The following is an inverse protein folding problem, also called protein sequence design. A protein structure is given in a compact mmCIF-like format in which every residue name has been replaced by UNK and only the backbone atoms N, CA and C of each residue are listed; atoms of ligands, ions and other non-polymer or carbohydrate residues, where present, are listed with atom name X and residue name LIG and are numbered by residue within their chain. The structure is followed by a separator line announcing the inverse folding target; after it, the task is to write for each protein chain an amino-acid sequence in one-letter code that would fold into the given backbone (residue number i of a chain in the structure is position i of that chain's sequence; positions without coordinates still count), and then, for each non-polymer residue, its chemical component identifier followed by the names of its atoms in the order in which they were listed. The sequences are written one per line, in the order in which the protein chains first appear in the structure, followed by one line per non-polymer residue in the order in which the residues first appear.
data_IF_475353394095
#
_entry.id   IF_475353394095
#
_cell.length_a   1.000
_cell.length_b   1.000
_cell.length_c   1.000
_cell.angle_alpha   90.00
_cell.angle_beta   90.00
_cell.angle_gamma   90.00
#
_symmetry.space_group_name_H-M   'P 1'
#
loop_
_entity.id
_entity.type
_entity.pdbx_description
1 polymer ?
#
# COMPACT_ATOMS: atom_id res chain seq x y z
N UNK A 1 -23.42 15.19 -14.73
CA UNK A 1 -23.36 13.95 -13.56
C UNK A 1 -22.84 14.87 -12.57
N UNK A 2 -22.92 14.58 -10.85
CA UNK A 2 -22.36 15.26 -9.64
C UNK A 2 -20.87 14.41 -9.72
N UNK A 3 -20.62 15.69 -9.78
CA UNK A 3 -18.52 15.40 -9.86
C UNK A 3 -18.41 14.55 -8.90
N UNK A 4 -17.35 13.62 -9.54
CA UNK A 4 -17.04 12.40 -8.56
C UNK A 4 -16.13 13.23 -7.31
N UNK A 5 -16.25 12.72 -5.99
CA UNK A 5 -15.72 12.65 -5.07
C UNK A 5 -15.01 11.81 -4.31
N UNK A 6 -13.74 11.58 -4.21
CA UNK A 6 -13.07 10.75 -3.63
C UNK A 6 -12.31 11.21 -2.25
N UNK A 7 -12.19 10.20 -1.80
CA UNK A 7 -11.41 10.53 -0.04
C UNK A 7 -9.82 9.47 -0.93
N UNK A 8 -8.81 9.80 -0.27
CA UNK A 8 -7.79 9.08 -0.40
C UNK A 8 -6.29 9.16 1.39
N UNK A 9 -6.39 8.25 1.42
CA UNK A 9 -5.40 8.33 2.72
C UNK A 9 -3.83 8.20 2.18
N UNK A 10 -3.23 8.55 3.31
CA UNK A 10 -1.80 8.07 2.90
C UNK A 10 -0.59 8.88 2.20
N UNK A 11 -0.63 10.03 2.34
CA UNK A 11 -0.12 11.08 1.12
C UNK A 11 1.22 11.25 1.54
N UNK A 12 2.21 10.31 1.69
CA UNK A 12 3.19 10.40 1.92
C UNK A 12 4.28 10.76 3.03
N UNK A 13 4.51 10.17 4.03
CA UNK A 13 5.32 11.02 5.26
C UNK A 13 6.48 9.61 5.36
N UNK A 14 7.62 10.97 5.49
CA UNK A 14 9.17 10.26 5.42
C UNK A 14 9.61 9.34 4.34
N UNK A 15 10.85 8.68 4.91
CA UNK A 15 11.40 7.65 4.06
C UNK A 15 10.83 6.95 3.09
N UNK A 16 9.91 6.46 3.84
CA UNK A 16 8.96 4.87 2.96
C UNK A 16 7.62 5.58 2.56
N UNK A 17 7.87 5.18 1.04
CA UNK A 17 6.94 5.98 -0.13
C UNK A 17 5.60 4.90 0.43
N UNK A 18 4.67 5.87 0.26
CA UNK A 18 3.35 5.82 0.15
C UNK A 18 2.14 5.61 -0.76
N UNK A 19 1.60 5.31 -0.86
CA UNK A 19 0.74 5.00 -2.27
C UNK A 19 -0.19 5.80 -2.70
N UNK A 20 -0.34 6.99 -1.49
CA UNK A 20 -1.63 8.00 -1.06
C UNK A 20 -1.68 9.30 -2.72
N UNK A 21 -0.43 9.70 -2.68
CA UNK A 21 -0.19 11.09 -3.64
C UNK A 21 0.40 10.42 -5.22
N UNK A 22 0.66 8.60 -5.35
CA UNK A 22 0.44 8.02 -6.86
C UNK A 22 -1.03 7.79 -6.80
N UNK A 23 -1.46 7.31 -6.23
CA UNK A 23 -3.13 7.23 -6.69
C UNK A 23 -3.84 8.49 -7.29
N UNK A 24 -3.03 9.50 -6.62
CA UNK A 24 -4.37 10.82 -6.62
C UNK A 24 -3.75 10.97 -8.28
N UNK A 25 -2.68 10.94 -8.60
CA UNK A 25 -1.86 11.49 -9.96
C UNK A 25 -2.39 10.54 -11.03
N UNK A 26 -2.50 9.06 -10.53
CA UNK A 26 -3.81 7.95 -11.58
C UNK A 26 -4.78 8.41 -12.00
N UNK A 27 -5.62 8.40 -10.59
CA UNK A 27 -6.85 9.31 -10.97
C UNK A 27 -7.06 10.86 -11.84
N UNK A 28 -6.12 11.67 -11.48
CA UNK A 28 -6.19 13.18 -12.24
C UNK A 28 -6.02 12.53 -13.53
N UNK A 29 -5.39 11.45 -14.23
CA UNK A 29 -4.80 11.09 -15.77
C UNK A 29 -6.16 10.95 -16.43
N UNK A 30 -7.10 9.99 -15.88
CA UNK A 30 -8.46 9.61 -16.11
C UNK A 30 -9.95 10.50 -15.45
N UNK A 31 -9.93 11.24 -14.18
CA UNK A 31 -10.93 11.96 -13.80
C UNK A 31 -10.40 13.31 -13.33
N UNK A 32 -9.97 14.45 -14.90
CA UNK A 32 -9.37 15.47 -14.31
C UNK A 32 -10.13 16.17 -13.77
N UNK A 33 -11.61 16.39 -13.82
CA UNK A 33 -12.25 17.03 -12.47
C UNK A 33 -12.87 16.47 -11.17
N UNK A 34 -12.59 15.46 -10.84
CA UNK A 34 -12.65 14.68 -9.75
C UNK A 34 -12.18 15.74 -8.75
N UNK A 35 -13.24 15.82 -7.43
CA UNK A 35 -12.76 16.66 -6.29
C UNK A 35 -12.41 15.30 -5.46
N UNK A 36 -11.08 15.76 -5.17
CA UNK A 36 -10.02 14.54 -4.11
C UNK A 36 -10.29 15.12 -3.16
N UNK A 37 -10.31 14.15 -1.97
CA UNK A 37 -9.67 14.77 -0.52
C UNK A 37 -9.10 14.06 0.00
N UNK A 38 -7.90 14.34 0.56
CA UNK A 38 -6.56 13.55 1.17
C UNK A 38 -7.23 13.39 2.67
N UNK A 39 -7.17 12.20 3.35
CA UNK A 39 -7.21 11.90 4.65
C UNK A 39 -5.75 11.97 5.32
N UNK A 40 -5.21 12.37 5.92
CA UNK A 40 -4.11 12.34 6.15
C UNK A 40 -3.94 12.41 7.76
N UNK A 41 -2.84 11.47 8.53
CA UNK A 41 -2.34 11.04 9.46
C UNK A 41 -1.07 12.01 10.17
N UNK A 42 -0.82 13.06 9.37
CA UNK A 42 0.12 13.86 9.52
C UNK A 42 0.01 15.33 9.03
N UNK A 43 0.08 16.55 9.21
CA UNK A 43 0.40 17.82 8.70
C UNK A 43 1.75 17.75 8.00
N UNK A 44 2.96 17.16 8.01
CA UNK A 44 4.26 17.05 7.42
C UNK A 44 3.98 15.90 6.13
N UNK A 45 2.98 14.93 5.84
CA UNK A 45 2.52 14.32 4.49
C UNK A 45 2.96 14.93 3.47
N UNK A 46 3.64 15.00 2.27
CA UNK A 46 4.75 15.59 1.91
C UNK A 46 3.78 15.75 0.27
N UNK A 47 2.74 14.69 0.47
CA UNK A 47 1.76 14.32 -1.05
C UNK A 47 0.49 15.69 -1.03
N UNK A 48 0.46 16.41 0.58
CA UNK A 48 -0.37 17.06 0.74
C UNK A 48 0.02 18.73 -0.13
N UNK A 49 1.03 18.51 -0.10
CA UNK A 49 1.94 20.10 -0.80
C UNK A 49 2.22 19.77 -2.31
N UNK A 50 1.89 18.31 -2.42
CA UNK A 50 2.39 18.45 -3.76
C UNK A 50 1.79 18.83 -5.02
N UNK A 51 2.58 19.38 -6.24
CA UNK A 51 1.44 19.57 -7.71
C UNK A 51 0.68 18.95 -7.38
N UNK A 52 -0.46 18.62 -8.06
CA UNK A 52 -1.37 17.72 -8.37
C UNK A 52 -2.27 16.86 -7.22
N UNK A 53 -2.25 17.61 -5.97
CA UNK A 53 -2.50 16.54 -4.80
C UNK A 53 -3.92 16.95 -4.59
N UNK A 54 -4.66 16.40 -3.50
CA UNK A 54 -5.99 16.56 -3.54
C UNK A 54 -6.06 17.85 -3.31
N UNK A 55 -7.60 18.47 -3.49
CA UNK A 55 -8.20 19.44 -3.47
C UNK A 55 -8.15 20.16 -2.34
N UNK A 56 -8.55 19.36 -1.36
CA UNK A 56 -8.87 19.21 0.37
C UNK A 56 -8.11 18.35 1.46
N UNK A 57 -7.76 18.74 2.21
CA UNK A 57 -7.13 17.66 3.30
C UNK A 57 -7.99 18.05 4.26
N UNK A 58 -7.58 16.71 5.37
CA UNK A 58 -8.66 16.55 6.70
C UNK A 58 -7.40 15.92 7.30
N UNK A 59 -7.55 16.00 8.56
CA UNK A 59 -6.25 14.85 9.52
C UNK A 59 -7.19 14.12 9.97
N UNK A 60 -6.75 12.75 10.43
CA UNK A 60 -7.48 11.78 10.76
C UNK A 60 -7.05 11.27 12.27
N UNK A 61 -7.67 10.70 13.20
CA UNK A 61 -6.75 9.71 14.04
C UNK A 61 -6.27 8.85 13.66
N UNK A 62 -5.43 8.08 14.14
CA UNK A 62 -4.56 7.15 13.90
C UNK A 62 -5.21 5.93 14.01
N UNK A 63 -5.32 5.08 13.39
CA UNK A 63 -5.96 4.05 13.45
C UNK A 63 -5.91 3.31 14.90
N UNK A 64 -5.14 2.97 15.49
CA UNK A 64 -5.06 2.70 17.13
C UNK A 64 -5.82 3.16 17.74
N UNK A 65 -6.54 4.29 17.66
CA UNK A 65 -8.05 4.71 18.02
C UNK A 65 -9.43 4.44 17.90
N UNK A 66 -9.44 3.29 17.47
CA UNK A 66 -10.35 2.78 17.13
C UNK A 66 -11.50 3.06 16.18
N UNK A 67 -12.01 2.05 15.58
CA UNK A 67 -13.00 2.06 15.06
C UNK A 67 -13.81 3.36 14.65
N UNK A 68 -14.52 3.35 15.85
CA UNK A 68 -15.64 4.55 16.43
C UNK A 68 -14.83 5.88 15.85
N UNK A 69 -14.03 6.32 16.89
CA UNK A 69 -13.44 7.32 16.41
C UNK A 69 -12.86 8.02 14.87
N UNK A 70 -12.55 6.74 13.97
CA UNK A 70 -12.13 6.97 12.32
C UNK A 70 -13.42 6.82 11.71
N UNK A 71 -15.25 6.54 12.29
CA UNK A 71 -16.13 6.91 11.81
C UNK A 71 -16.59 8.31 12.16
N UNK A 72 -16.24 8.68 13.60
CA UNK A 72 -17.64 9.99 13.98
C UNK A 72 -16.34 10.88 13.28
N UNK A 73 -14.91 10.86 12.83
CA UNK A 73 -14.26 11.58 11.96
C UNK A 73 -14.44 11.75 10.84
N UNK A 74 -15.14 10.47 9.64
CA UNK A 74 -15.34 10.72 8.48
C UNK A 74 -16.50 11.24 8.39
N UNK A 75 -17.73 11.11 9.57
CA UNK A 75 -18.66 11.88 9.62
C UNK A 75 -19.18 13.36 9.65
N UNK A 76 -17.54 14.15 10.20
CA UNK A 76 -17.38 14.70 10.78
C UNK A 76 -17.02 15.89 9.35
N UNK A 77 -15.96 15.35 8.86
CA UNK A 77 -15.71 15.93 7.74
C UNK A 77 -16.83 15.59 6.39
N UNK A 78 -17.04 14.79 6.27
CA UNK A 78 -18.62 14.60 5.30
C UNK A 78 -19.08 15.46 5.42
N UNK A 79 -19.33 16.17 6.36
CA UNK A 79 -20.57 17.19 6.78
C UNK A 79 -20.11 18.62 5.69
N UNK A 80 -18.63 18.83 5.87
CA UNK A 80 -17.68 19.96 5.34
C UNK A 80 -17.52 19.45 4.10
N UNK A 81 -16.61 18.25 3.75
CA UNK A 81 -16.24 17.96 2.56
C UNK A 81 -16.87 16.55 2.21
N UNK A 82 -18.25 16.93 1.42
CA UNK A 82 -18.19 15.81 1.38
C UNK A 82 -17.58 14.74 0.32
N UNK A 83 -17.51 13.42 0.22
CA UNK A 83 -17.09 12.28 -0.96
C UNK A 83 -18.51 11.18 -0.76
N UNK A 84 -17.88 9.97 -1.93
CA UNK A 84 -18.56 8.97 -2.39
C UNK A 84 -17.83 7.84 -2.20
N UNK A 85 -16.03 7.84 -2.36
CA UNK A 85 -15.70 6.71 -2.34
C UNK A 85 -14.80 7.42 -1.82
N UNK A 86 -13.96 5.65 -0.96
CA UNK A 86 -12.94 6.25 0.13
C UNK A 86 -11.70 4.80 -0.93
N UNK A 87 -10.47 5.08 -0.76
CA UNK A 87 -9.10 4.64 -1.22
C UNK A 87 -8.58 4.22 0.04
N UNK A 88 -8.45 3.17 1.13
CA UNK A 88 -7.43 3.89 2.19
C UNK A 88 -6.30 2.92 1.17
N UNK A 89 -5.08 3.23 2.05
CA UNK A 89 -3.87 3.31 1.71
C UNK A 89 -2.39 2.51 2.09
N UNK A 90 -2.63 2.72 3.53
CA UNK A 90 -1.52 2.23 4.96
C UNK A 90 -2.45 0.96 5.59
N UNK A 91 -1.18 0.20 5.47
CA UNK A 91 -1.47 -1.26 5.98
C UNK A 91 -2.06 -1.25 7.48
N UNK A 92 -1.35 -0.21 8.11
CA UNK A 92 -2.22 -0.03 9.50
C UNK A 92 -3.70 0.67 9.73
N UNK A 93 -4.33 1.18 8.89
CA UNK A 93 -5.51 1.30 8.69
C UNK A 93 -6.58 -0.06 7.91
N UNK A 94 -5.98 -0.37 7.01
CA UNK A 94 -6.48 -1.59 6.17
C UNK A 94 -7.42 -2.49 6.95
N UNK A 95 -7.23 -3.33 8.19
CA UNK A 95 -7.75 -4.07 8.82
C UNK A 95 -9.07 -3.66 9.72
N UNK A 96 -8.85 -2.12 10.21
CA UNK A 96 -9.79 -1.33 10.89
C UNK A 96 -11.04 -1.24 10.01
N UNK A 97 -10.91 -0.76 8.30
CA UNK A 97 -11.73 -0.18 7.53
C UNK A 97 -12.17 -1.49 6.71
N UNK A 98 -11.71 -2.44 6.59
CA UNK A 98 -12.29 -3.92 6.53
C UNK A 98 -13.74 -4.57 7.65
N UNK A 99 -12.68 -4.16 8.67
CA UNK A 99 -14.27 -4.27 10.05
C UNK A 99 -15.28 -3.34 9.77
N UNK A 100 -14.96 -2.19 9.22
CA UNK A 100 -16.12 -1.02 8.93
C UNK A 100 -16.84 -0.94 7.51
N UNK A 101 -16.17 -2.01 6.77
CA UNK A 101 -16.98 -1.73 5.76
C UNK A 101 -18.58 -1.46 5.93
N UNK A 102 -19.27 -2.03 5.94
CA UNK A 102 -20.85 -2.13 6.49
C UNK A 102 -21.05 -0.80 6.62
N UNK A 103 -20.27 0.28 7.96
CA UNK A 103 -20.63 1.05 8.63
C UNK A 103 -20.67 1.83 7.39
N UNK A 104 -19.53 1.88 6.70
CA UNK A 104 -19.30 2.87 5.60
C UNK A 104 -20.13 2.87 4.65
N UNK A 105 -20.74 1.65 4.33
CA UNK A 105 -21.74 1.32 3.51
C UNK A 105 -23.00 1.65 3.38
N UNK A 106 -23.39 2.10 5.22
CA UNK A 106 -24.63 2.88 5.37
C UNK A 106 -24.23 3.95 5.14
N UNK A 107 -23.76 4.58 4.94
CA UNK A 107 -22.77 6.17 5.13
C UNK A 107 -22.89 6.42 3.66
N UNK A 108 -23.32 5.75 2.54
CA UNK A 108 -23.15 5.62 1.19
C UNK A 108 -21.52 6.28 0.97
N UNK A 109 -20.81 5.47 1.57
CA UNK A 109 -19.37 5.41 0.97
C UNK A 109 -18.85 3.82 0.60
N UNK A 110 -18.55 4.01 -0.72
CA UNK A 110 -18.32 3.06 -1.21
C UNK A 110 -16.44 2.76 -1.00
N UNK A 111 -16.23 1.58 -0.34
CA UNK A 111 -14.65 1.00 -0.37
C UNK A 111 -14.52 -0.12 -0.59
N UNK A 112 -13.58 -0.75 -1.04
CA UNK A 112 -13.34 -2.12 -1.81
C UNK A 112 -12.19 -2.47 -1.60
N UNK A 113 -12.11 -3.44 0.43
CA UNK A 113 -11.52 -4.35 0.87
C UNK A 113 -11.73 -5.40 1.15
N UNK A 114 -10.91 -5.97 1.58
CA UNK A 114 -11.23 -8.13 1.38
C UNK A 114 -11.55 -7.72 3.18
N UNK A 115 -12.26 -9.01 3.18
CA UNK A 115 -12.70 -9.24 4.65
C UNK A 115 -11.46 -9.83 5.48
N UNK A 116 -12.52 -9.28 6.52
CA UNK A 116 -10.91 -9.53 7.70
C UNK A 116 -10.96 -10.93 7.75
N UNK A 117 -11.19 -12.26 7.68
CA UNK A 117 -11.05 -13.34 7.48
C UNK A 117 -10.16 -13.63 5.94
N UNK A 118 -10.16 -12.77 5.18
CA UNK A 118 -9.44 -13.21 3.58
C UNK A 118 -7.63 -12.20 4.26
N UNK A 119 -7.77 -11.06 5.57
CA UNK A 119 -6.86 -10.25 5.69
C UNK A 119 -6.13 -11.53 6.79
N UNK A 120 -6.69 -12.14 7.42
CA UNK A 120 -6.20 -12.80 8.65
C UNK A 120 -5.22 -13.73 7.28
N UNK A 121 -5.58 -14.79 6.49
CA UNK A 121 -5.30 -15.35 5.59
C UNK A 121 -3.87 -15.10 4.79
N UNK A 122 -3.57 -14.25 4.65
CA UNK A 122 -2.77 -13.76 4.05
C UNK A 122 -1.35 -13.03 5.14
N UNK A 123 -1.64 -12.81 6.28
CA UNK A 123 -0.90 -12.22 7.79
C UNK A 123 0.80 -12.94 7.23
N UNK A 124 1.42 -12.86 7.76
CA UNK A 124 2.64 -13.16 7.56
C UNK A 124 2.98 -14.91 8.39
N UNK A 125 2.38 -14.88 9.47
CA UNK A 125 2.14 -16.60 10.30
C UNK A 125 1.21 -17.15 9.97
N UNK A 126 0.30 -17.03 8.83
CA UNK A 126 -0.49 -18.06 8.18
C UNK A 126 0.05 -18.49 6.35
N UNK A 127 0.84 -17.64 5.89
CA UNK A 127 1.31 -17.47 4.51
C UNK A 127 1.81 -18.77 4.49
N UNK A 128 2.65 -19.97 5.27
CA UNK A 128 2.63 -20.82 4.70
C UNK A 128 1.05 -21.79 4.21
N UNK A 129 0.13 -21.73 5.72
CA UNK A 129 -1.01 -22.89 4.61
C UNK A 129 -1.73 -22.28 3.59
N UNK A 130 -1.73 -20.76 3.34
CA UNK A 130 -2.04 -20.18 2.09
C UNK A 130 -1.40 -20.64 0.91
N UNK A 131 -0.17 -20.85 1.39
CA UNK A 131 1.31 -21.20 0.27
C UNK A 131 0.63 -22.78 -0.57
N UNK A 132 0.57 -22.93 0.75
CA UNK A 132 0.25 -25.01 0.52
C UNK A 132 -1.18 -25.17 -0.33
N UNK A 133 -1.85 -24.50 -0.28
CA UNK A 133 -3.23 -24.82 -0.54
C UNK A 133 -3.10 -23.81 -2.60
N UNK A 134 -1.84 -22.99 -2.85
CA UNK A 134 -1.84 -22.68 -3.69
C UNK A 134 -0.63 -23.05 -4.48
N UNK A 135 -0.33 -24.28 -3.76
CA UNK A 135 1.11 -24.81 -4.52
C UNK A 135 2.45 -24.15 -4.61
N UNK A 136 2.36 -23.06 -3.94
CA UNK A 136 3.29 -21.51 -3.68
C UNK A 136 4.32 -22.20 -3.20
N UNK A 137 5.67 -21.79 -2.91
CA UNK A 137 6.80 -21.72 -1.91
C UNK A 137 6.94 -20.86 -1.53
N UNK A 138 7.28 -21.06 0.00
CA UNK A 138 7.48 -19.56 0.86
C UNK A 138 8.77 -20.09 1.37
N UNK A 139 9.53 -18.80 2.19
CA UNK A 139 10.39 -19.47 3.40
C UNK A 139 10.31 -20.86 4.29
N UNK A 140 11.25 -20.95 4.73
CA UNK A 140 10.65 -22.28 5.68
C UNK A 140 10.26 -20.97 7.25
N UNK A 141 9.52 -21.01 8.03
CA UNK A 141 9.09 -20.65 8.64
C UNK A 141 9.13 -20.74 9.87
N UNK A 142 9.49 -20.16 10.93
CA UNK A 142 9.26 -20.78 12.69
C UNK A 142 8.40 -19.72 12.85
N UNK A 143 7.73 -19.58 14.25
CA UNK A 143 6.80 -18.83 15.30
C UNK A 143 7.82 -18.90 16.85
N UNK A 144 8.12 -17.97 16.87
CA UNK A 144 8.77 -17.93 18.37
C UNK A 144 7.93 -17.14 19.80
N UNK A 145 7.66 -17.58 20.94
CA UNK A 145 7.25 -17.05 21.70
C UNK A 145 8.11 -16.18 22.94
N UNK A 146 9.44 -16.56 22.70
CA UNK A 146 10.14 -16.37 23.58
C UNK A 146 11.92 -16.11 23.33
N UNK A 147 12.76 -15.64 23.57
CA UNK A 147 14.09 -15.38 22.86
C UNK A 147 14.93 -16.67 23.24
N UNK A 148 14.00 -17.50 23.76
CA UNK A 148 14.92 -19.06 24.10
C UNK A 148 14.71 -19.93 22.93
N UNK A 149 12.89 -20.21 23.07
CA UNK A 149 12.16 -20.51 21.39
C UNK A 149 12.95 -20.19 20.16
N UNK A 150 13.49 -18.80 20.07
CA UNK A 150 13.61 -17.93 19.17
C UNK A 150 14.89 -18.58 18.68
N UNK A 151 16.36 -18.35 19.40
CA UNK A 151 17.40 -19.16 19.24
C UNK A 151 17.37 -20.77 19.72
N UNK A 152 16.38 -21.19 19.97
CA UNK A 152 16.16 -23.04 19.14
C UNK A 152 15.92 -22.92 18.24
N UNK A 153 14.47 -22.42 17.91
CA UNK A 153 13.92 -22.31 16.30
C UNK A 153 15.74 -21.88 15.25
N UNK A 154 16.27 -20.97 15.46
CA UNK A 154 16.99 -20.23 14.52
C UNK A 154 17.98 -21.15 14.32
N UNK A 155 18.52 -21.98 15.51
CA UNK A 155 19.35 -22.99 15.27
C UNK A 155 19.43 -24.30 14.21
N UNK A 156 17.60 -24.37 14.35
CA UNK A 156 17.18 -25.42 13.30
C UNK A 156 17.34 -25.13 12.44
N UNK A 157 16.96 -23.89 12.04
CA UNK A 157 16.65 -22.89 10.71
C UNK A 157 18.16 -22.95 9.99
N UNK A 158 19.08 -22.58 11.08
CA UNK A 158 20.71 -22.70 10.47
C UNK A 158 20.72 -20.69 10.20
N UNK A 159 21.35 -20.09 9.84
CA UNK A 159 21.83 -18.83 9.88
C UNK A 159 23.03 -18.73 8.23
N UNK A 160 22.67 -17.29 7.10
CA UNK A 160 21.64 -16.38 7.88
C UNK A 160 20.42 -16.61 7.75
N UNK A 161 19.70 -15.92 8.52
CA UNK A 161 18.05 -16.00 8.63
C UNK A 161 17.48 -14.92 8.70
N UNK A 162 16.32 -14.07 8.73
CA UNK A 162 15.88 -13.44 8.81
C UNK A 162 14.78 -13.28 10.05
N UNK A 163 14.70 -12.18 11.14
CA UNK A 163 13.50 -12.00 12.18
C UNK A 163 13.29 -10.96 11.69
N UNK A 164 11.64 -11.24 11.86
CA UNK A 164 10.32 -10.15 11.70
C UNK A 164 9.65 -9.97 12.94
N UNK A 165 9.30 -9.08 12.99
CA UNK A 165 7.54 -8.64 13.71
C UNK A 165 6.72 -9.01 13.11
N UNK A 166 5.43 -9.18 13.47
CA UNK A 166 4.18 -9.46 13.66
C UNK A 166 3.62 -8.35 12.42
N UNK A 167 3.53 -7.32 12.07
CA UNK A 167 3.69 -5.97 11.40
C UNK A 167 4.77 -5.49 10.34
N UNK A 168 5.63 -4.90 11.35
CA UNK A 168 6.74 -4.30 10.76
C UNK A 168 8.17 -4.87 11.36
N UNK A 169 9.26 -4.03 10.77
CA UNK A 169 10.50 -4.36 11.28
C UNK A 169 10.90 -5.99 10.80
N UNK A 170 12.03 -6.09 10.47
CA UNK A 170 12.54 -7.36 9.52
C UNK A 170 14.52 -6.47 9.80
N UNK A 171 15.36 -8.08 10.41
CA UNK A 171 16.27 -8.09 10.51
C UNK A 171 17.36 -8.96 9.98
N UNK A 172 17.74 -8.86 9.01
CA UNK A 172 19.23 -10.40 8.43
C UNK A 172 20.20 -10.38 9.82
N UNK A 173 19.96 -11.45 10.50
CA UNK A 173 20.85 -12.46 11.68
C UNK A 173 21.22 -13.23 11.28
N UNK A 174 23.39 -13.67 11.47
CA UNK A 174 23.95 -14.00 10.95
C UNK A 174 24.37 -15.90 12.38
N UNK A 175 24.10 -14.95 13.61
CA UNK A 175 24.32 -16.04 14.75
C UNK A 175 23.51 -15.86 15.44
N UNK A 176 23.72 -16.89 16.92
CA UNK A 176 22.74 -16.41 17.89
C UNK A 176 22.44 -15.51 19.08
N UNK A 177 23.64 -14.40 18.90
CA UNK A 177 23.83 -13.81 19.62
C UNK A 177 23.35 -12.83 19.07
N UNK A 178 22.97 -12.07 17.88
CA UNK A 178 22.10 -11.30 17.13
C UNK A 178 20.54 -11.50 16.74
N UNK A 179 20.76 -12.74 16.77
CA UNK A 179 18.70 -13.05 16.77
C UNK A 179 18.63 -12.97 17.83
N UNK A 180 19.29 -13.31 19.58
CA UNK A 180 18.51 -12.49 20.78
C UNK A 180 18.54 -11.50 20.69
N UNK A 181 19.46 -10.89 20.17
CA UNK A 181 19.32 -9.00 20.50
C UNK A 181 17.86 -8.45 19.64
N UNK A 182 17.69 -9.18 18.02
CA UNK A 182 16.65 -8.76 17.35
C UNK A 182 15.77 -9.15 17.86
N UNK A 183 15.49 -10.81 18.56
CA UNK A 183 13.92 -10.93 18.71
C UNK A 183 13.86 -10.10 20.37
N UNK A 184 14.54 -9.91 20.95
CA UNK A 184 14.27 -9.15 22.29
C UNK A 184 13.67 -7.70 21.97
N UNK A 185 14.15 -7.19 20.92
CA UNK A 185 14.08 -5.89 20.64
C UNK A 185 12.51 -5.97 19.84
N UNK A 186 12.13 -7.25 18.70
CA UNK A 186 10.72 -7.20 18.54
C UNK A 186 9.54 -7.80 19.28
N UNK A 187 10.06 -8.26 20.14
CA UNK A 187 9.45 -9.05 21.40
C UNK A 187 8.68 -7.79 22.60
N UNK A 188 9.73 -7.01 22.68
CA UNK A 188 9.71 -5.32 23.29
C UNK A 188 8.19 -4.90 22.26
N UNK A 189 8.75 -4.58 21.23
CA UNK A 189 7.93 -3.62 20.47
C UNK A 189 7.14 -3.63 19.88
N UNK A 190 6.21 -5.59 19.66
CA UNK A 190 5.51 -5.66 18.56
C UNK A 190 4.87 -6.52 19.48
N UNK A 191 5.24 -7.71 20.29
CA UNK A 191 5.01 -8.48 21.53
C UNK A 191 5.11 -9.90 20.65
N UNK A 192 4.00 -10.62 20.75
CA UNK A 192 4.55 -12.01 20.30
C UNK A 192 3.48 -12.37 18.90
N UNK A 193 4.12 -13.27 18.16
CA UNK A 193 4.97 -14.05 18.11
C UNK A 193 6.21 -13.08 17.42
N UNK A 194 7.44 -13.77 17.65
CA UNK A 194 8.24 -13.15 16.52
C UNK A 194 8.60 -13.90 15.20
N UNK A 195 8.30 -13.87 13.95
CA UNK A 195 8.79 -14.54 12.98
C UNK A 195 10.34 -15.19 12.44
N UNK A 196 10.56 -15.91 11.99
CA UNK A 196 12.05 -16.23 12.23
C UNK A 196 12.17 -17.19 10.26
N UNK A 197 12.78 -16.57 9.62
CA UNK A 197 12.46 -17.13 8.22
C UNK A 197 13.74 -16.98 7.68
N UNK A 198 14.05 -18.42 6.75
CA UNK A 198 15.07 -18.61 5.96
C UNK A 198 15.49 -18.10 5.47
N UNK A 199 16.61 -16.89 4.54
CA UNK A 199 16.76 -15.72 3.95
C UNK A 199 16.70 -16.62 2.81
N UNK A 200 16.13 -16.29 1.60
CA UNK A 200 16.36 -16.48 0.07
C UNK A 200 17.10 -15.31 -0.11
N UNK A 201 17.94 -15.52 -1.13
CA UNK A 201 19.26 -15.10 -2.06
C UNK A 201 18.37 -15.50 -3.42
N UNK A 202 18.31 -14.17 -4.30
CA UNK A 202 17.74 -14.06 -5.65
C UNK A 202 17.14 -12.36 -5.69
N UNK A 203 16.49 -12.44 -6.76
CA UNK A 203 15.83 -11.52 -7.88
C UNK A 203 14.48 -11.00 -7.09
N UNK A 204 14.22 -9.64 -6.78
CA UNK A 204 12.84 -9.35 -6.10
C UNK A 204 11.90 -8.97 -7.08
N UNK A 205 10.65 -9.47 -6.99
CA UNK A 205 9.51 -9.10 -7.87
C UNK A 205 8.37 -8.59 -6.85
N UNK A 206 7.44 -8.18 -7.48
CA UNK A 206 6.36 -7.27 -7.22
C UNK A 206 5.17 -7.41 -8.44
N UNK A 207 3.92 -7.85 -7.93
CA UNK A 207 2.85 -7.89 -8.71
C UNK A 207 1.29 -7.25 -8.17
N UNK A 208 1.77 -6.01 -8.43
CA UNK A 208 0.38 -4.85 -8.81
C UNK A 208 -1.06 -5.88 -9.31
N UNK A 209 -2.39 -6.11 -8.92
CA UNK A 209 -3.06 -6.51 -9.37
C UNK A 209 -4.63 -5.49 -8.38
N UNK A 210 -5.48 -6.21 -9.40
CA UNK A 210 -7.10 -5.58 -8.94
C UNK A 210 -7.50 -6.90 -9.08
N UNK A 211 -8.08 -7.43 -8.28
CA UNK A 211 -9.08 -8.33 -7.77
C UNK A 211 -10.73 -8.50 -7.68
N UNK A 212 -11.43 -9.09 -8.34
CA UNK A 212 -12.76 -8.64 -8.69
C UNK A 212 -13.58 -9.40 -7.57
N UNK A 213 -13.34 -10.03 -6.56
CA UNK A 213 -13.82 -10.46 -5.47
C UNK A 213 -14.52 -12.28 -5.83
N UNK A 214 -14.29 -12.56 -7.06
CA UNK A 214 -15.41 -13.66 -7.46
C UNK A 214 -14.15 -14.74 -7.46
N UNK A 215 -12.40 -14.59 -7.46
CA UNK A 215 -11.46 -15.42 -8.07
C UNK A 215 -10.79 -15.27 -9.01
N UNK A 216 -11.32 -13.84 -10.02
CA UNK A 216 -10.18 -13.10 -11.05
C UNK A 216 -9.66 -11.79 -10.87
N UNK A 217 -9.34 -11.49 -11.51
CA UNK A 217 -8.49 -10.27 -11.58
C UNK A 217 -8.71 -9.32 -12.79
N UNK A 218 -8.91 -7.98 -12.97
CA UNK A 218 -9.09 -6.69 -13.90
C UNK A 218 -7.98 -7.17 -14.44
N UNK A 219 -6.94 -6.84 -14.49
CA UNK A 219 -5.48 -7.16 -14.75
C UNK A 219 -4.21 -7.05 -13.68
N UNK A 220 -3.24 -6.93 -14.15
CA UNK A 220 -1.65 -6.94 -13.20
C UNK A 220 -1.28 -6.11 -14.04
N UNK A 221 0.16 -6.14 -12.97
CA UNK A 221 1.40 -5.27 -12.98
C UNK A 221 2.81 -6.10 -13.05
N UNK A 222 3.53 -6.49 -13.52
CA UNK A 222 4.76 -7.72 -12.90
C UNK A 222 6.24 -6.43 -12.90
N UNK A 223 6.87 -6.33 -12.09
CA UNK A 223 7.85 -5.57 -12.42
C UNK A 223 8.97 -6.61 -11.48
N UNK A 224 10.16 -6.52 -11.75
CA UNK A 224 11.54 -6.51 -10.87
C UNK A 224 12.40 -5.41 -10.46
N UNK A 225 12.61 -5.56 -8.70
CA UNK A 225 13.05 -4.40 -8.76
C UNK A 225 14.31 -4.66 -8.71
N UNK A 226 15.30 -3.13 -8.80
CA UNK A 226 16.36 -2.79 -9.44
C UNK A 226 16.88 -1.98 -9.24
N UNK A 227 16.82 -1.38 -7.37
CA UNK A 227 17.34 -0.38 -6.81
C UNK A 227 16.47 -0.92 -5.94
N UNK A 228 17.04 -1.27 -4.57
CA UNK A 228 16.71 -1.22 -2.83
C UNK A 228 16.75 0.05 -2.08
N UNK A 229 16.05 0.52 -1.22
CA UNK A 229 16.46 1.07 -0.16
C UNK A 229 17.13 -0.25 1.25
N UNK A 230 18.05 0.37 1.97
CA UNK A 230 18.68 -0.07 3.10
C UNK A 230 17.29 -0.31 4.07
N UNK A 231 15.94 -0.10 3.50
CA UNK A 231 14.49 -0.65 4.26
C UNK A 231 14.42 -1.78 3.42
N UNK A 232 15.26 -2.29 2.23
CA UNK A 232 14.20 -3.39 1.27
C UNK A 232 12.88 -2.51 0.44
N UNK A 233 12.80 -1.18 0.42
CA UNK A 233 11.78 -0.14 -0.29
C UNK A 233 12.57 -0.14 -1.87
N UNK A 234 11.59 -0.61 -2.87
CA UNK A 234 11.89 -0.34 -4.11
C UNK A 234 11.92 1.02 -4.29
N UNK A 235 13.19 1.33 -4.61
CA UNK A 235 13.34 3.04 -5.76
C UNK A 235 13.48 2.80 -7.13
N UNK A 236 13.30 1.78 -7.63
CA UNK A 236 13.47 1.15 -9.26
C UNK A 236 12.86 0.25 -9.41
N UNK A 237 12.41 -0.25 -11.11
CA UNK A 237 11.97 -1.30 -11.34
C UNK A 237 11.52 -1.45 -12.11
N UNK A 238 11.65 -2.42 -13.05
CA UNK A 238 11.07 -2.77 -15.01
C UNK A 238 9.96 -3.72 -14.52
N UNK A 239 9.31 -3.35 -15.65
CA UNK A 239 8.21 -4.25 -16.01
C UNK A 239 9.21 -5.25 -16.62
N UNK A 240 8.07 -7.18 -16.44
CA UNK A 240 8.43 -8.07 -16.90
C UNK A 240 7.19 -8.71 -17.26
N UNK A 241 7.34 -9.71 -17.99
CA UNK A 241 6.32 -10.90 -18.28
C UNK A 241 6.62 -12.28 -18.53
N UNK A 242 6.11 -12.25 -17.16
CA UNK A 242 6.50 -13.86 -16.61
C UNK A 242 5.46 -14.76 -16.98
N UNK A 243 4.96 -15.36 -17.51
CA UNK A 243 3.85 -16.44 -17.11
C UNK A 243 3.77 -17.40 -15.73
N UNK A 244 5.05 -17.59 -15.25
CA UNK A 244 5.29 -18.66 -14.17
C UNK A 244 4.41 -17.93 -12.71
N UNK A 245 5.22 -16.14 -12.97
CA UNK A 245 4.88 -15.52 -11.27
C UNK A 245 3.51 -14.84 -11.98
N UNK A 246 2.69 -14.87 -13.19
CA UNK A 246 1.38 -14.26 -13.29
C UNK A 246 0.42 -15.90 -12.71
N UNK A 247 0.54 -16.76 -12.93
CA UNK A 247 -0.07 -17.60 -12.84
C UNK A 247 -0.60 -18.61 -11.59
N UNK A 248 1.09 -18.10 -10.86
CA UNK A 248 1.27 -18.18 -9.43
C UNK A 248 0.12 -17.07 -8.53
N UNK A 249 0.55 -15.86 -9.11
CA UNK A 249 -0.34 -15.13 -8.66
C UNK A 249 -2.01 -15.01 -8.61
N UNK A 250 -2.39 -15.67 -10.10
CA UNK A 250 -3.58 -15.80 -10.22
C UNK A 250 -4.49 -16.94 -9.21
N UNK A 251 -3.25 -17.84 -8.94
CA UNK A 251 -3.94 -18.72 -8.06
C UNK A 251 -4.29 -18.52 -6.78
N UNK A 252 -3.21 -17.65 -5.99
CA UNK A 252 -3.38 -16.73 -4.84
C UNK A 252 -4.57 -15.96 -4.70
N UNK A 253 -4.67 -15.14 -5.84
CA UNK A 253 -6.03 -13.95 -5.93
C UNK A 253 -7.36 -15.16 -6.24
N UNK A 254 -7.72 -16.12 -6.32
CA UNK A 254 -8.38 -17.51 -7.14
C UNK A 254 -9.05 -17.96 -5.48
N UNK A 255 -7.63 -18.24 -5.11
CA UNK A 255 -8.01 -19.02 -3.14
C UNK A 255 -8.40 -18.53 -2.25
N UNK A 256 -8.03 -16.94 -2.17
CA UNK A 256 -9.03 -15.72 -1.89
C UNK A 256 -9.90 -15.31 -1.93
N UNK A 257 -10.58 -15.43 -3.52
CA UNK A 257 -11.70 -14.56 -3.96
C UNK A 257 -11.32 -12.95 -3.60
N UNK A 258 -9.74 -12.37 -3.97
CA UNK A 258 -9.52 -11.13 -3.56
C UNK A 258 -10.16 -10.41 -4.34
N UNK A 259 -10.77 -9.05 -3.49
CA UNK A 259 -11.55 -8.23 -3.89
C UNK A 259 -10.33 -6.68 -3.67
N UNK A 260 -10.34 -6.01 -4.60
CA UNK A 260 -9.77 -5.14 -5.31
C UNK A 260 -8.26 -5.10 -5.06
N UNK A 261 -7.51 -3.71 -4.78
CA UNK A 261 -6.38 -3.68 -5.15
C UNK A 261 -4.96 -4.84 -4.25
N UNK A 262 -4.01 -5.06 -4.50
CA UNK A 262 -3.08 -6.07 -4.03
C UNK A 262 -1.71 -5.74 -4.38
N UNK A 263 -0.55 -5.76 -3.79
CA UNK A 263 0.83 -6.52 -3.99
C UNK A 263 1.26 -7.27 -3.42
N UNK A 264 1.80 -8.19 -4.43
CA UNK A 264 2.42 -9.74 -4.14
C UNK A 264 3.49 -9.09 -4.25
N UNK A 265 4.48 -9.53 -3.43
CA UNK A 265 6.23 -9.82 -3.05
C UNK A 265 6.76 -11.17 -3.28
N UNK A 266 7.58 -11.43 -3.95
CA UNK A 266 8.11 -12.44 -4.50
C UNK A 266 9.93 -12.36 -4.21
N UNK A 267 10.14 -13.64 -3.98
CA UNK A 267 11.70 -13.89 -4.78
C UNK A 267 12.03 -14.63 -5.78
N UNK A 268 12.72 -14.65 -6.93
CA UNK A 268 12.74 -15.93 -7.75
C UNK A 268 13.99 -16.14 -7.11
N UNK A 269 14.17 -16.94 -6.67
CA UNK A 269 15.29 -18.03 -5.91
C UNK A 269 16.24 -17.97 -7.14
N UNK A 270 17.74 -17.77 -6.67
CA UNK A 270 19.10 -17.61 -7.63
C UNK A 270 19.41 -19.12 -7.75
N UNK A 271 19.50 -20.58 -6.56
CA UNK A 271 19.64 -21.55 -6.66
C UNK A 271 18.37 -22.58 -7.19
N UNK A 272 17.50 -22.26 -7.65
CA UNK A 272 16.86 -22.79 -7.99
C UNK A 272 15.92 -22.34 -9.65
N UNK A 273 15.94 -21.03 -9.33
CA UNK A 273 15.10 -20.29 -10.58
C UNK A 273 13.50 -20.13 -10.30
N UNK A 274 13.19 -20.71 -8.77
CA UNK A 274 11.83 -20.47 -8.50
C UNK A 274 11.29 -19.60 -7.81
N UNK A 275 9.80 -18.97 -8.18
CA UNK A 275 9.00 -17.55 -6.84
C UNK A 275 8.50 -18.30 -6.11
N UNK A 276 9.55 -17.68 -5.27
CA UNK A 276 9.51 -17.55 -3.26
C UNK A 276 8.36 -16.31 -3.15
N UNK A 277 7.00 -16.78 -2.24
CA UNK A 277 6.53 -15.87 -2.03
C UNK A 277 6.85 -15.16 -0.38
N UNK A 278 6.42 -13.94 -0.46
CA UNK A 278 7.19 -13.47 0.67
C UNK A 278 6.15 -12.70 1.30
N UNK A 279 5.60 -11.65 0.65
CA UNK A 279 3.73 -11.26 1.28
C UNK A 279 3.16 -10.98 0.34
N UNK A 280 2.38 -10.55 1.03
CA UNK A 280 0.58 -10.04 0.34
C UNK A 280 0.24 -8.70 0.89
N UNK A 281 0.37 -7.45 0.25
CA UNK A 281 0.03 -6.59 0.42
C UNK A 281 -1.36 -6.14 0.09
N UNK A 282 -2.30 -5.78 0.95
CA UNK A 282 -3.60 -5.55 0.77
C UNK A 282 -4.58 -4.19 0.40
N UNK A 283 -3.13 -3.67 -0.62
CA UNK A 283 -3.58 -1.79 -1.53
C UNK A 283 -2.68 -2.09 -2.57
N UNK A 284 -2.90 -0.60 -2.96
CA UNK A 284 -1.66 -0.17 -4.14
C UNK A 284 -0.45 0.07 -3.45
N UNK A 285 0.74 -0.81 -4.26
CA UNK A 285 1.64 -0.51 -3.90
C UNK A 285 2.21 1.21 -3.85
N UNK A 286 3.51 1.74 -4.06
CA UNK A 286 3.84 2.96 -3.41
C UNK A 286 4.40 3.28 -4.92
N UNK A 287 4.51 2.57 -5.97
CA UNK A 287 4.40 2.73 -7.61
C UNK A 287 3.27 2.55 -8.36
N UNK A 288 2.54 2.99 -7.60
CA UNK A 288 1.11 2.84 -8.88
C UNK A 288 0.61 3.40 -9.58
N UNK A 289 1.66 4.97 -9.64
CA UNK A 289 1.46 6.09 -10.68
C UNK A 289 2.31 5.52 -11.79
N UNK A 290 3.11 4.69 -11.97
CA UNK A 290 4.15 3.99 -12.90
C UNK A 290 3.31 3.11 -13.89
N UNK A 291 2.39 2.24 -13.52
CA UNK A 291 1.77 1.43 -15.40
C UNK A 291 0.35 2.42 -15.51
N UNK A 292 0.20 3.47 -14.54
CA UNK A 292 -0.98 4.67 -15.37
C UNK A 292 -0.35 5.42 -16.12
N UNK A 293 0.85 5.67 -16.54
CA UNK A 293 1.65 6.30 -16.98
C UNK A 293 2.16 5.44 -18.46
N UNK A 294 2.07 4.00 -18.41
CA UNK A 294 2.16 3.25 -19.45
C UNK A 294 0.35 2.95 -19.71
N UNK A 295 -0.62 3.63 -19.45
CA UNK A 295 -1.70 3.31 -20.11
C UNK A 295 -2.66 2.42 -19.46
N UNK A 296 -2.25 1.52 -18.15
CA UNK A 296 -2.44 0.51 -17.18
C UNK A 296 -2.66 1.29 -15.93
N UNK A 297 -4.24 2.05 -15.91
CA UNK A 297 -4.59 2.91 -14.63
C UNK A 297 -5.41 2.11 -14.31
N UNK A 298 -4.92 0.95 -12.73
CA UNK A 298 -5.77 0.60 -11.74
C UNK A 298 -6.37 0.89 -11.11
N UNK A 299 -5.72 2.90 -10.66
CA UNK A 299 -6.69 3.25 -9.57
C UNK A 299 -8.01 3.74 -9.86
N UNK A 300 -8.10 4.37 -11.27
CA UNK A 300 -8.88 4.82 -12.46
C UNK A 300 -9.88 3.51 -12.30
N UNK A 301 -9.30 2.20 -12.47
CA UNK A 301 -10.40 0.99 -12.73
C UNK A 301 -10.94 0.41 -11.61
N UNK A 302 -9.96 0.80 -10.14
CA UNK A 302 -11.06 0.52 -9.02
C UNK A 302 -12.15 1.37 -9.03
N UNK A 303 -12.59 2.76 -9.60
CA UNK A 303 -13.15 3.91 -9.45
C UNK A 303 -14.45 3.37 -9.85
N UNK A 304 -14.26 2.94 -11.00
CA UNK A 304 -15.06 1.75 -12.03
C UNK A 304 -15.83 0.71 -11.83
N UNK A 305 -14.96 -0.37 -10.68
CA UNK A 305 -15.59 -0.96 -9.90
C UNK A 305 -16.36 -0.58 -8.71
N UNK A 306 -16.00 0.27 -8.36
CA UNK A 306 -17.54 1.05 -7.06
C UNK A 306 -18.25 1.71 -7.60
N UNK A 307 -18.50 2.06 -9.08
CA UNK A 307 -19.79 2.79 -9.10
C UNK A 307 -20.62 2.25 -10.43
N UNK A 308 -20.52 0.50 -10.77
CA UNK A 308 -20.89 0.40 -11.38
C UNK A 308 -21.12 -1.23 -11.56
N UNK A 309 -22.30 -1.43 -11.44
CA UNK A 309 -22.91 -2.96 -10.84
C UNK A 309 -22.62 -3.64 -12.54
N UNK A 310 -21.52 -3.62 -13.24
CA UNK A 310 -21.33 -4.21 -14.22
C UNK A 310 -19.49 -4.01 -14.07
N UNK A 311 -19.21 -5.87 -14.39
CA UNK A 311 -17.80 -5.70 -14.45
C UNK A 311 -17.14 -4.69 -15.28
N UNK A 312 -16.01 -4.05 -15.06
CA UNK A 312 -15.77 -3.02 -15.68
C UNK A 312 -14.66 -3.65 -16.90
N UNK A 313 -14.18 -3.05 -17.49
CA UNK A 313 -12.91 -3.35 -18.61
C UNK A 313 -11.45 -3.92 -17.96
N UNK A 314 -11.29 -4.78 -18.34
CA UNK A 314 -9.72 -5.23 -17.83
C UNK A 314 -8.77 -4.24 -17.88
N UNK A 315 -7.79 -4.33 -17.19
CA UNK A 315 -6.59 -3.35 -17.37
C UNK A 315 -5.88 -3.22 -18.54
N UNK A 316 -5.47 -2.63 -19.28
CA UNK A 316 -4.46 -3.03 -19.97
C UNK A 316 -3.09 -3.47 -19.79
N UNK A 317 -2.21 -4.41 -20.10
CA UNK A 317 -1.36 -4.84 -19.77
C UNK A 317 -0.36 -3.89 -19.76
N UNK A 318 1.02 -4.05 -18.89
CA UNK A 318 1.79 -3.04 -19.27
C UNK A 318 2.90 -3.72 -20.04
N UNK A 319 3.79 -3.10 -20.81
CA UNK A 319 4.22 -3.13 -21.76
C UNK A 319 6.03 -3.75 -21.05
N UNK A 320 6.41 -5.10 -21.17
CA UNK A 320 7.59 -5.15 -20.54
C UNK A 320 8.35 -4.53 -21.21
N UNK A 321 9.83 -4.35 -20.57
CA UNK A 321 10.75 -3.84 -20.25
C UNK A 321 10.86 -1.80 -19.90
N UNK A 322 9.64 -1.84 -19.09
CA UNK A 322 9.17 -0.22 -19.11
C UNK A 322 10.10 -0.06 -18.04
N UNK A 323 10.56 0.89 -17.04
CA UNK A 323 11.08 1.21 -15.99
C UNK A 323 10.54 2.65 -15.39
N UNK A 324 11.03 2.47 -13.80
CA UNK A 324 11.00 3.65 -13.30
C UNK A 324 12.03 4.09 -12.43
N UNK A 325 12.49 5.04 -11.99
CA UNK A 325 13.31 5.49 -11.12
C UNK A 325 12.55 6.28 -10.17
N UNK A 326 13.01 6.33 -8.86
CA UNK A 326 12.01 7.47 -7.98
C UNK A 326 13.12 8.20 -7.29
N UNK A 327 12.87 9.00 -7.33
CA UNK A 327 14.06 10.40 -6.56
C UNK A 327 12.62 11.58 -5.69
N UNK A 328 13.71 11.90 -4.91
CA UNK A 328 13.15 12.70 -3.75
C UNK A 328 13.14 14.61 -4.34
N UNK A 329 12.16 15.23 -4.25
CA UNK A 329 11.62 16.64 -4.51
C UNK A 329 11.46 17.36 -3.19
N UNK A 330 12.10 18.15 -3.06
CA UNK A 330 11.60 19.36 -1.70
C UNK A 330 10.04 19.80 -2.30
N UNK A 331 9.42 19.73 -1.33
CA UNK A 331 7.71 20.39 -1.73
C UNK A 331 7.98 21.82 -0.65
N UNK A 332 7.29 23.06 -0.93
CA UNK A 332 7.62 24.34 -0.40
C UNK A 332 6.10 24.52 0.52
N UNK A 333 5.66 24.58 1.77
CA UNK A 333 4.60 25.09 2.57
C UNK A 333 5.01 26.11 3.39
N UNK A 334 3.79 26.97 3.32
CA UNK A 334 3.72 27.69 4.54
C UNK A 334 3.38 27.69 6.13
N UNK A 335 3.94 28.15 6.90
CA UNK A 335 3.62 27.79 8.43
C UNK A 335 2.39 28.22 8.59
N UNK A 336 1.19 29.14 7.98
CA UNK A 336 -0.09 29.84 8.52
C UNK A 336 -1.43 28.42 7.79
N UNK A 337 -0.65 27.32 6.82
CA UNK A 337 -0.85 26.60 6.49
C UNK A 337 -0.84 25.49 7.08
N UNK A 338 0.01 25.03 7.36
CA UNK A 338 0.55 23.84 8.49
C UNK A 338 -0.46 24.02 9.81
N UNK A 339 -0.79 25.57 10.58
CA UNK A 339 -1.11 25.40 11.67
C UNK A 339 -2.72 25.54 11.27
N UNK A 340 -2.95 25.74 9.99
CA UNK A 340 -4.90 25.89 9.57
C UNK A 340 -5.32 24.23 9.37
N UNK A 341 -4.52 23.81 8.74
CA UNK A 341 -4.34 22.23 8.94
C UNK A 341 -4.61 21.65 10.35
N UNK A 342 -3.56 21.89 11.60
CA UNK A 342 -3.85 21.39 12.66
C UNK A 342 -5.17 21.90 13.53
N UNK A 343 -5.70 23.06 13.13
CA UNK A 343 -6.98 23.32 13.56
C UNK A 343 -8.14 23.05 12.50
N UNK A 344 -8.13 22.41 11.52
CA UNK A 344 -8.60 21.71 10.83
C UNK A 344 -10.01 22.92 10.48
N UNK A 345 -9.27 23.99 9.82
CA UNK A 345 -10.08 25.07 9.48
C UNK A 345 -10.78 25.09 8.21
N UNK A 346 -11.84 24.88 7.69
CA UNK A 346 -12.40 24.97 6.85
C UNK A 346 -11.52 25.89 5.87
N UNK A 347 -10.80 26.09 4.85
CA UNK A 347 -10.13 26.62 3.74
C UNK A 347 -9.04 26.77 3.39
N UNK A 348 -7.91 25.99 4.73
CA UNK A 348 -6.72 25.61 5.02
C UNK A 348 -6.11 25.15 3.96
N UNK A 349 -6.17 24.52 2.67
CA UNK A 349 -6.57 24.43 0.92
C UNK A 349 -6.65 24.81 0.15
N UNK A 350 -8.37 25.65 -0.05
CA UNK A 350 -8.24 26.34 -0.63
C UNK A 350 -7.60 28.32 -0.69
N UNK A 351 -6.89 28.30 -1.82
CA UNK A 351 -6.15 29.36 -2.29
C UNK A 351 -4.62 29.34 -1.98
N UNK A 352 -4.26 27.54 -2.33
CA UNK A 352 -2.63 27.81 -2.32
C UNK A 352 -2.19 28.09 -3.41
N UNK A 353 -2.03 28.87 -4.22
CA UNK A 353 -1.34 29.30 -5.24
C UNK A 353 -1.44 30.82 -5.64
N UNK A 354 -2.50 30.95 -5.10
CA UNK A 354 -2.67 32.27 -5.89
C UNK A 354 -2.28 33.54 -4.95
N UNK A 355 -2.37 33.00 -3.97
CA UNK A 355 -1.74 34.13 -2.85
C UNK A 355 -0.37 34.45 -2.03
N UNK A 356 0.16 33.83 -2.97
CA UNK A 356 1.85 33.92 -2.33
C UNK A 356 2.50 35.01 -2.87
N UNK A 357 3.09 36.26 -2.71
CA UNK A 357 3.52 37.39 -2.85
C UNK A 357 4.73 37.06 -3.50
N UNK A 358 4.71 37.09 -5.14
CA UNK A 358 5.94 36.82 -5.76
C UNK A 358 5.89 35.39 -6.57
N UNK A 359 5.58 34.22 -6.06
CA UNK A 359 4.61 33.18 -6.88
C UNK A 359 5.21 33.61 -8.48
N UNK A 360 5.47 32.70 -9.51
CA UNK A 360 5.30 32.51 -10.68
C UNK A 360 4.27 32.08 -11.45
N UNK A 361 3.59 33.38 -11.96
CA UNK A 361 1.86 32.86 -12.45
C UNK A 361 1.89 30.85 -13.30
N UNK A 362 0.58 30.73 -12.92
CA UNK A 362 0.68 29.35 -13.91
C UNK A 362 0.80 29.47 -15.14
N UNK A 363 1.27 30.24 -16.02
CA UNK A 363 1.78 30.42 -17.59
C UNK A 363 2.46 30.29 -18.14
N UNK A 364 3.95 29.93 -17.23
CA UNK A 364 5.43 30.44 -17.61
C UNK A 364 6.16 28.73 -17.27
N UNK A 365 5.42 27.45 -17.61
CA UNK A 365 6.17 26.14 -17.34
C UNK A 365 5.58 25.27 -18.02
N UNK A 366 5.05 25.78 -19.47
CA UNK A 366 4.88 25.00 -20.82
C UNK A 366 5.75 25.48 -22.21
N UNK A 367 6.95 25.75 -21.70
CA UNK A 367 7.86 25.97 -22.69
C UNK A 367 8.87 24.81 -23.12
#
# INVERSE_FOLDING_TARGET
MKPLRIAVSGLHRGENPQPGAGIIRSLRRRFRDAFIVGLSYDVMESGIYAEGGPDKVHLMPYPAAGGAALLDRIDAIRKQTPFDLFIPTLDAEIEVFASLRRELSRRGIGVCLPAVEVLKRRAKQHLPALAALCGARVPETRLASDIADACHAGNELGYPLIVKGPYYDAKIVHNVGQLSAAAGHLLSEWGRPVILQRLISGSEFNVLGLGDGDGGWLGHCCIRKTQLSDKGKGLSGITVADARLSDLCARLVRELKWPGPFEIELIREESSGEYVLIEINPRFPAWIDFPSMLGANFAARLIDMLRFDTSPEPVPDCPPGSFYIRHQIEVVGDLNRYAGLLKDEPGALGGLIDDVPGAPSKTKFLA
#
